data_IF_036768796226
#
_entry.id   IF_036768796226
#
_cell.length_a   1.000
_cell.length_b   1.000
_cell.length_c   1.000
_cell.angle_alpha   90.00
_cell.angle_beta   90.00
_cell.angle_gamma   90.00
#
_symmetry.space_group_name_H-M   'P 1'
#
loop_
_entity.id
_entity.type
_entity.pdbx_description
1 polymer ?
#
# COMPACT_ATOMS: atom_id res chain seq x y z
N UNK A 1 10.16 -4.77 8.57
CA UNK A 1 10.09 -3.50 8.34
C UNK A 1 8.53 -3.27 8.00
N UNK A 2 7.58 -2.79 8.86
CA UNK A 2 6.58 -2.41 8.46
C UNK A 2 6.32 -0.64 7.54
N UNK A 3 5.40 -0.90 7.05
CA UNK A 3 4.77 0.04 5.77
C UNK A 3 3.68 0.16 5.70
N UNK A 4 3.35 1.56 5.55
CA UNK A 4 1.74 1.92 5.61
C UNK A 4 1.61 2.62 4.45
N UNK A 5 0.77 2.00 2.84
CA UNK A 5 0.81 2.71 2.09
C UNK A 5 -1.03 3.31 1.81
N UNK A 6 -1.10 4.85 1.60
CA UNK A 6 -2.32 5.76 1.78
C UNK A 6 -2.22 6.09 0.38
N UNK A 7 -3.50 5.26 -0.31
CA UNK A 7 -3.88 5.40 -1.78
C UNK A 7 -4.88 6.43 -2.06
N UNK A 8 -4.76 7.09 -3.10
CA UNK A 8 -5.61 7.68 -3.41
C UNK A 8 -5.68 7.65 -5.20
N UNK A 9 -6.74 6.94 -5.37
CA UNK A 9 -7.34 6.44 -6.84
C UNK A 9 -7.63 7.66 -7.40
N UNK A 10 -7.15 8.29 -8.53
CA UNK A 10 -7.55 9.25 -8.85
C UNK A 10 -8.86 9.04 -9.67
N UNK A 11 -10.12 9.09 -9.55
CA UNK A 11 -11.29 8.66 -9.95
C UNK A 11 -11.74 7.05 -10.58
N UNK A 12 -11.14 6.65 -9.84
CA UNK A 12 -11.12 5.16 -10.35
C UNK A 12 -12.37 4.02 -10.29
N UNK A 13 -13.15 4.57 -9.11
CA UNK A 13 -13.88 3.84 -8.21
C UNK A 13 -13.86 2.01 -8.16
N UNK A 14 -14.73 1.81 -8.98
CA UNK A 14 -14.76 0.16 -8.94
C UNK A 14 -13.68 -0.54 -9.17
N UNK A 15 -12.78 0.41 -9.91
CA UNK A 15 -11.24 -0.69 -10.26
C UNK A 15 -10.23 -0.48 -9.22
N UNK A 16 -10.70 0.46 -8.28
CA UNK A 16 -9.55 1.07 -7.49
C UNK A 16 -9.96 -0.45 -6.45
N UNK A 17 -11.47 -0.98 -6.47
CA UNK A 17 -11.89 -1.75 -5.00
C UNK A 17 -11.09 -3.26 -5.62
N UNK A 18 -11.33 -3.19 -7.43
CA UNK A 18 -11.14 -4.49 -7.75
C UNK A 18 -9.59 -4.89 -7.72
N UNK A 19 -8.88 -3.41 -8.15
CA UNK A 19 -7.22 -4.20 -7.72
C UNK A 19 -6.85 -4.14 -6.10
N UNK A 20 -7.00 -3.34 -5.21
CA UNK A 20 -6.88 -3.92 -3.80
C UNK A 20 -7.35 -5.17 -3.49
N UNK A 21 -8.44 -5.33 -3.94
CA UNK A 21 -8.54 -7.08 -3.87
C UNK A 21 -7.64 -7.89 -4.49
N UNK A 22 -7.19 -7.98 -5.52
CA UNK A 22 -6.08 -8.82 -6.35
C UNK A 22 -4.95 -8.58 -5.82
N UNK A 23 -4.59 -6.96 -4.95
CA UNK A 23 -2.99 -7.23 -4.27
C UNK A 23 -2.30 -8.62 -3.66
N UNK A 24 -0.86 -8.91 -4.19
CA UNK A 24 -0.93 -10.01 -3.43
C UNK A 24 1.17 -9.49 -3.23
N UNK A 25 1.09 -10.57 -2.38
CA UNK A 25 2.53 -10.59 -1.53
C UNK A 25 3.91 -10.80 -2.93
N UNK A 26 4.93 -10.00 -3.05
CA UNK A 26 5.87 -11.00 -3.80
C UNK A 26 6.80 -11.06 -2.69
N UNK A 27 8.36 -12.03 -3.32
CA UNK A 27 9.59 -12.10 -3.12
C UNK A 27 9.86 -10.83 -1.77
N UNK A 28 9.84 -10.63 -0.74
CA UNK A 28 10.77 -9.78 -0.12
C UNK A 28 9.21 -8.84 0.56
N UNK A 29 8.31 -9.00 0.16
CA UNK A 29 6.75 -8.08 0.45
C UNK A 29 6.04 -9.14 1.19
N UNK A 30 5.44 -8.55 2.25
CA UNK A 30 3.88 -9.42 2.88
C UNK A 30 3.47 -8.40 3.03
N UNK A 31 1.68 -8.79 2.68
CA UNK A 31 0.91 -7.72 2.53
C UNK A 31 0.18 -8.55 3.86
N UNK A 32 0.04 -7.34 5.25
CA UNK A 32 -0.88 -7.73 6.27
C UNK A 32 -2.44 -7.81 5.97
N UNK A 33 -2.51 -6.32 5.48
CA UNK A 33 -3.97 -5.81 5.47
C UNK A 33 -4.26 -4.93 4.53
N UNK A 34 -5.13 -5.01 3.97
CA UNK A 34 -5.49 -3.66 2.78
C UNK A 34 -6.77 -3.77 2.87
N UNK A 35 -6.84 -2.00 3.26
CA UNK A 35 -8.53 -1.57 3.28
C UNK A 35 -9.12 -0.82 2.41
N UNK A 36 -10.39 -0.52 1.84
CA UNK A 36 -11.18 0.33 1.49
C UNK A 36 -11.84 1.39 2.35
N UNK A 37 -11.23 2.61 2.21
CA UNK A 37 -11.51 3.87 2.52
C UNK A 37 -12.46 4.83 1.69
N UNK A 38 -13.39 5.66 2.89
CA UNK A 38 -13.84 6.95 2.16
C UNK A 38 -13.05 8.25 2.84
N UNK A 39 -12.93 8.92 2.05
CA UNK A 39 -12.31 10.05 2.47
C UNK A 39 -11.18 10.75 1.67
N UNK A 40 -10.18 11.48 2.01
CA UNK A 40 -9.07 11.61 1.56
C UNK A 40 -8.25 10.79 0.99
N UNK A 41 -7.92 9.66 1.28
CA UNK A 41 -7.13 8.70 1.01
C UNK A 41 -8.56 7.29 0.98
N UNK A 42 -8.39 6.32 -0.59
CA UNK A 42 -9.72 5.32 -0.71
C UNK A 42 -8.94 4.02 -0.35
N UNK A 43 -7.89 4.43 -0.09
CA UNK A 43 -7.58 2.88 0.20
C UNK A 43 -5.88 2.63 1.40
N UNK A 44 -5.52 1.55 2.10
CA UNK A 44 -4.93 1.73 2.44
C UNK A 44 -4.13 -0.01 2.91
N UNK A 45 -2.53 -0.32 2.63
CA UNK A 45 -1.92 -1.27 2.44
C UNK A 45 -1.19 -1.30 3.47
N UNK A 46 -0.81 -2.38 4.41
CA UNK A 46 -0.20 -2.51 5.47
C UNK A 46 0.73 -3.50 5.32
N UNK A 47 1.41 -3.43 4.89
CA UNK A 47 2.59 -4.43 4.34
C UNK A 47 4.23 -4.36 5.30
N UNK A 48 4.82 -5.31 5.49
CA UNK A 48 6.27 -5.91 5.81
C UNK A 48 6.97 -6.11 4.44
N UNK A 49 8.49 -5.30 4.73
CA UNK A 49 9.41 -5.45 3.49
C UNK A 49 10.90 -5.74 4.21
N UNK A 50 11.80 -6.40 3.82
CA UNK A 50 13.11 -6.24 4.39
C UNK A 50 13.85 -5.05 4.16
N UNK A 51 13.40 -4.35 2.88
CA UNK A 51 14.61 -3.25 3.27
C UNK A 51 13.54 -2.24 2.51
N UNK A 52 13.68 -0.87 2.91
CA UNK A 52 13.05 0.22 1.96
C UNK A 52 13.17 0.49 0.60
N UNK A 53 14.24 -0.23 -0.13
CA UNK A 53 14.12 -0.40 -0.98
C UNK A 53 13.06 -1.31 -2.07
N UNK A 54 13.12 -2.40 -1.27
CA UNK A 54 11.92 -3.45 -1.33
C UNK A 54 10.85 -2.49 -1.46
N UNK A 55 10.67 -1.86 -0.62
CA UNK A 55 9.12 -1.66 -0.10
C UNK A 55 9.00 -0.27 -0.90
N UNK A 56 9.90 0.23 -1.48
CA UNK A 56 9.78 1.49 -2.32
C UNK A 56 9.54 1.13 -3.90
N UNK A 57 10.36 -0.12 -4.40
CA UNK A 57 9.82 -0.64 -5.59
C UNK A 57 8.45 -1.20 -5.35
N UNK A 58 8.29 -1.88 -4.54
CA UNK A 58 6.73 -2.20 -4.44
C UNK A 58 5.65 -1.08 -4.61
N UNK A 59 5.69 -0.43 -4.04
CA UNK A 59 5.09 1.05 -4.17
C UNK A 59 5.02 1.66 -5.34
N UNK A 60 6.30 1.88 -6.02
CA UNK A 60 6.52 2.50 -7.30
C UNK A 60 5.77 1.37 -8.32
N UNK A 61 5.75 0.24 -8.48
CA UNK A 61 4.74 -0.95 -9.17
C UNK A 61 3.57 -0.60 -9.30
N UNK A 62 2.90 -0.60 -7.57
CA UNK A 62 1.41 -0.32 -7.54
C UNK A 62 1.21 0.95 -7.93
N UNK A 63 1.90 2.09 -7.66
CA UNK A 63 1.32 3.55 -8.31
C UNK A 63 1.28 3.39 -9.81
N UNK A 64 2.40 2.74 -10.32
CA UNK A 64 2.45 3.09 -11.82
C UNK A 64 1.36 2.11 -12.47
N UNK A 65 1.36 0.90 -12.21
CA UNK A 65 0.42 -0.09 -12.53
C UNK A 65 -1.28 0.35 -12.60
N UNK A 66 -1.37 1.35 -11.46
CA UNK A 66 -3.02 1.86 -11.06
C UNK A 66 -3.60 2.95 -11.08
N UNK A 67 -2.06 4.20 -11.52
CA UNK A 67 -2.16 5.44 -11.33
C UNK A 67 -2.81 6.41 -10.60
N UNK A 68 -2.53 5.57 -9.07
CA UNK A 68 -2.79 6.06 -7.62
C UNK A 68 -1.70 7.13 -7.44
N UNK A 69 -2.16 8.43 -6.61
CA UNK A 69 -0.97 8.45 -5.94
C UNK A 69 -1.20 7.83 -4.36
N UNK A 70 0.07 7.40 -4.43
CA UNK A 70 0.65 6.79 -3.12
C UNK A 70 1.40 7.34 -1.86
N UNK A 71 1.37 7.46 -0.73
CA UNK A 71 1.85 8.37 0.56
C UNK A 71 2.59 6.91 0.83
N UNK A 72 3.73 6.53 1.74
CA UNK A 72 3.97 5.36 1.60
C UNK A 72 4.34 5.89 3.23
N UNK A 73 4.56 5.35 4.81
CA UNK A 73 4.73 6.18 5.72
C UNK A 73 5.36 4.49 6.54
N UNK A 74 6.59 4.95 7.47
CA UNK A 74 7.67 3.49 7.81
C UNK A 74 6.41 3.84 9.06
N UNK A 75 6.03 2.19 9.55
CA UNK A 75 5.37 2.24 10.83
C UNK A 75 6.13 1.59 11.96
N UNK A 76 5.97 2.26 13.29
CA UNK A 76 6.51 1.23 14.13
C UNK A 76 5.83 1.05 15.26
N UNK A 77 5.74 -0.28 15.46
CA UNK A 77 4.37 -0.46 16.54
C UNK A 77 5.09 0.53 17.77
N UNK A 78 4.17 0.80 18.99
CA UNK A 78 4.26 1.47 19.81
C UNK A 78 5.02 0.91 20.62
N UNK A 79 5.01 -0.25 20.78
CA UNK A 79 5.63 -1.50 22.22
C UNK A 79 7.54 -1.21 21.64
N UNK A 80 7.62 -0.97 21.06
CA UNK A 80 8.56 -1.01 20.28
C UNK A 80 9.47 0.31 20.67
N UNK A 81 8.46 1.12 21.01
CA UNK A 81 8.96 2.49 21.77
C UNK A 81 9.40 2.59 23.24
#
# INVERSE_FOLDING_TARGET
>A
MLFVSLLSPKGKGMNAVKHLKSLKGKEGIKIRDVFFTFGRYDGIIIFEAATEAAAMKFVMETGFSTQYTVETLIAVPTEEL
#
